data_IF_234381293190
#
_entry.id   IF_234381293190
#
_cell.length_a   1.000
_cell.length_b   1.000
_cell.length_c   1.000
_cell.angle_alpha   90.00
_cell.angle_beta   90.00
_cell.angle_gamma   90.00
#
_symmetry.space_group_name_H-M   'P 1'
#
loop_
_entity.id
_entity.type
_entity.pdbx_description
1 polymer ?
#
# COMPACT_ATOMS: atom_id res chain seq x y z
N UNK A 1 -3.95 -16.38 20.34
CA UNK A 1 -4.14 -16.58 18.89
C UNK A 1 -4.83 -15.86 17.68
N UNK A 2 -4.45 -14.93 17.14
CA UNK A 2 -5.58 -14.49 15.72
C UNK A 2 -5.32 -15.49 14.75
N UNK A 3 -6.47 -16.29 14.31
CA UNK A 3 -6.76 -16.95 13.23
C UNK A 3 -7.73 -16.30 12.53
N UNK A 4 -8.00 -16.51 10.97
CA UNK A 4 -8.23 -16.25 10.16
C UNK A 4 -8.39 -17.41 9.19
N UNK A 5 -9.96 -17.85 8.39
CA UNK A 5 -10.50 -18.47 8.28
C UNK A 5 -11.23 -17.69 6.89
N UNK A 6 -10.54 -17.90 5.61
CA UNK A 6 -10.95 -17.52 4.22
C UNK A 6 -11.37 -18.81 3.77
N UNK A 7 -13.39 -18.91 3.75
CA UNK A 7 -13.79 -20.33 3.28
C UNK A 7 -14.01 -19.98 2.23
N UNK A 8 -14.05 -21.41 1.51
CA UNK A 8 -14.21 -21.58 0.05
C UNK A 8 -14.20 -20.14 -0.89
N UNK A 9 -13.09 -19.79 -0.78
CA UNK A 9 -12.40 -19.21 -1.81
C UNK A 9 -12.03 -19.32 -3.25
N UNK A 10 -12.26 -18.27 -4.15
CA UNK A 10 -11.63 -18.61 -5.60
C UNK A 10 -9.97 -18.25 -4.82
N UNK A 11 -8.73 -19.08 -5.02
CA UNK A 11 -7.82 -18.57 -5.22
C UNK A 11 -6.87 -18.29 -6.12
N UNK A 12 -6.26 -16.96 -6.20
CA UNK A 12 -5.14 -16.60 -7.24
C UNK A 12 -3.92 -17.49 -7.32
N UNK A 13 -3.73 -18.27 -8.01
CA UNK A 13 -1.95 -18.94 -7.85
C UNK A 13 -1.28 -17.94 -8.88
N UNK A 14 -0.54 -16.99 -8.21
CA UNK A 14 0.24 -16.39 -9.06
C UNK A 14 1.18 -16.31 -9.95
N UNK A 15 1.71 -18.14 -9.62
CA UNK A 15 3.01 -17.97 -10.47
C UNK A 15 2.28 -19.03 -11.88
N UNK A 16 1.17 -19.51 -11.57
CA UNK A 16 0.66 -20.19 -12.71
C UNK A 16 -0.56 -19.61 -13.53
N UNK A 17 -0.85 -18.55 -12.88
CA UNK A 17 -1.99 -17.20 -13.02
C UNK A 17 -3.29 -18.13 -13.50
N UNK A 18 -3.35 -18.95 -12.53
CA UNK A 18 -4.95 -19.88 -12.47
C UNK A 18 -5.62 -19.64 -11.06
N UNK A 19 -6.76 -19.66 -11.21
CA UNK A 19 -7.53 -19.93 -10.28
C UNK A 19 -7.93 -20.78 -9.64
N UNK A 20 -7.85 -21.26 -8.58
CA UNK A 20 -8.26 -22.69 -7.52
C UNK A 20 -9.59 -22.19 -7.15
N UNK A 21 -10.49 -23.04 -7.76
CA UNK A 21 -11.99 -22.59 -6.81
C UNK A 21 -12.08 -23.16 -5.83
N UNK A 22 -13.17 -22.96 -4.85
CA UNK A 22 -13.48 -23.65 -3.65
C UNK A 22 -12.25 -24.09 -2.44
N UNK A 23 -11.48 -22.94 -2.28
CA UNK A 23 -10.66 -23.49 -1.48
C UNK A 23 -10.40 -22.87 0.08
N UNK A 24 -10.10 -23.25 1.12
CA UNK A 24 -9.99 -22.84 2.54
C UNK A 24 -8.73 -22.27 2.98
N UNK A 25 -8.70 -21.07 3.21
CA UNK A 25 -7.48 -20.23 3.51
C UNK A 25 -7.11 -19.89 4.93
N UNK A 26 -6.54 -20.55 5.82
CA UNK A 26 -6.39 -20.73 6.84
C UNK A 26 -4.85 -19.70 7.30
N UNK A 27 -5.17 -18.44 8.19
CA UNK A 27 -4.06 -17.60 8.59
C UNK A 27 -3.94 -17.96 10.13
N UNK A 28 -2.70 -17.84 10.43
CA UNK A 28 -2.41 -17.74 12.06
C UNK A 28 -1.50 -16.37 11.87
N UNK A 29 -1.25 -15.43 13.17
CA UNK A 29 -0.45 -14.89 12.99
C UNK A 29 -0.23 -13.98 12.27
N UNK A 30 -0.99 -13.79 10.80
CA UNK A 30 -0.87 -12.59 9.95
C UNK A 30 0.32 -13.74 9.14
N UNK A 31 0.48 -15.27 9.11
CA UNK A 31 0.87 -15.95 8.34
C UNK A 31 -0.37 -16.65 7.73
N UNK A 32 0.20 -17.16 6.46
CA UNK A 32 -0.49 -18.32 5.59
C UNK A 32 -0.46 -19.85 6.41
N UNK A 33 -1.02 -20.26 6.40
CA UNK A 33 -0.95 -21.71 7.72
C UNK A 33 -0.93 -22.81 6.08
N UNK A 34 -2.19 -22.42 5.57
CA UNK A 34 -2.62 -23.55 4.41
C UNK A 34 -3.90 -23.25 3.48
N UNK A 35 -3.53 -23.99 2.48
CA UNK A 35 -4.92 -23.33 1.38
C UNK A 35 -4.86 -24.66 0.81
N UNK A 36 -6.19 -25.47 1.52
CA UNK A 36 -6.88 -26.46 1.23
C UNK A 36 -8.55 -26.36 0.43
N UNK A 37 -8.80 -27.92 -0.29
CA UNK A 37 -9.76 -28.20 -1.00
C UNK A 37 -11.30 -27.30 0.49
N UNK A 38 -11.62 -26.75 -0.19
CA UNK A 38 -12.65 -26.56 0.92
C UNK A 38 -13.94 -27.87 1.59
N UNK A 39 -13.84 -27.69 3.07
CA UNK A 39 -14.52 -29.02 3.69
C UNK A 39 -15.87 -28.36 4.22
N UNK A 40 -17.21 -28.21 4.19
CA UNK A 40 -17.92 -28.09 4.75
C UNK A 40 -18.47 -28.69 6.28
N UNK A 41 -17.77 -29.67 6.81
CA UNK A 41 -17.49 -30.19 7.97
C UNK A 41 -16.53 -29.51 9.17
N UNK A 42 -15.65 -28.96 8.49
CA UNK A 42 -14.27 -28.82 8.75
C UNK A 42 -14.41 -28.16 10.37
N UNK A 43 -13.63 -28.95 11.53
CA UNK A 43 -13.70 -28.79 12.72
C UNK A 43 -13.39 -26.58 12.92
N UNK A 44 -14.36 -25.55 13.22
CA UNK A 44 -13.66 -24.39 13.25
C UNK A 44 -13.46 -24.20 14.79
N UNK A 45 -12.72 -24.16 15.69
CA UNK A 45 -11.95 -23.48 16.86
C UNK A 45 -12.65 -22.24 17.24
N UNK A 46 -13.06 -22.00 18.47
CA UNK A 46 -13.49 -20.64 19.14
C UNK A 46 -12.96 -19.71 18.78
N UNK A 47 -13.50 -18.61 18.95
CA UNK A 47 -12.07 -17.78 18.35
C UNK A 47 -11.65 -17.11 16.69
N UNK A 48 -12.22 -18.35 16.14
CA UNK A 48 -11.36 -18.03 14.73
C UNK A 48 -12.42 -17.46 14.07
N UNK A 49 -11.54 -16.18 13.22
CA UNK A 49 -12.18 -14.95 12.43
C UNK A 49 -12.94 -15.40 11.26
N UNK A 50 -14.20 -15.97 10.71
CA UNK A 50 -14.52 -16.73 9.65
C UNK A 50 -14.86 -15.64 8.37
N UNK A 51 -14.29 -15.75 7.72
CA UNK A 51 -14.70 -14.54 6.74
C UNK A 51 -15.59 -15.88 5.20
N UNK A 52 -16.64 -15.50 5.01
CA UNK A 52 -17.10 -16.63 4.08
C UNK A 52 -16.72 -15.59 2.52
N UNK A 53 -15.93 -16.48 1.90
CA UNK A 53 -15.55 -16.25 0.82
C UNK A 53 -15.72 -16.55 -0.41
N UNK A 54 -17.00 -17.55 -0.53
CA UNK A 54 -17.41 -18.57 -1.89
C UNK A 54 -17.87 -17.49 -2.84
N UNK A 55 -17.48 -17.67 -4.32
CA UNK A 55 -17.54 -16.81 -4.96
C UNK A 55 -16.91 -15.68 -4.95
N UNK A 56 -15.94 -15.17 -4.16
CA UNK A 56 -14.88 -14.48 -4.08
C UNK A 56 -13.42 -15.15 -4.64
N UNK A 57 -12.79 -13.75 -5.06
CA UNK A 57 -11.29 -14.42 -5.69
C UNK A 57 -10.55 -14.04 -3.96
N UNK A 58 -9.56 -14.77 -3.68
CA UNK A 58 -8.35 -14.75 -2.70
C UNK A 58 -7.37 -14.26 -3.87
N UNK A 59 -6.79 -12.71 -3.17
CA UNK A 59 -5.36 -13.07 -4.52
C UNK A 59 -4.45 -11.82 -3.47
N UNK A 60 -3.15 -11.81 -3.31
CA UNK A 60 -2.34 -10.79 -2.92
C UNK A 60 -2.75 -9.93 -3.04
N UNK A 61 -2.12 -9.01 -2.31
CA UNK A 61 -2.46 -7.56 -2.52
C UNK A 61 -1.76 -7.13 -3.37
N UNK A 62 -2.24 -6.02 -4.36
CA UNK A 62 -2.05 -5.25 -5.15
C UNK A 62 -0.56 -4.48 -4.43
N UNK A 63 -0.10 -3.82 -5.56
CA UNK A 63 1.49 -3.26 -5.12
C UNK A 63 1.34 -2.46 -6.71
N UNK A 64 2.02 -1.03 -5.84
CA UNK A 64 1.81 0.25 -6.99
C UNK A 64 3.47 0.38 -6.77
N UNK A 65 3.92 0.37 -8.14
CA UNK A 65 5.49 0.77 -8.26
C UNK A 65 5.52 2.31 -8.37
N UNK A 66 4.51 3.07 -8.35
CA UNK A 66 4.50 4.70 -8.61
C UNK A 66 3.22 5.58 -8.24
N UNK A 67 3.95 6.18 -6.44
CA UNK A 67 2.84 6.45 -6.09
C UNK A 67 3.27 7.61 -5.69
N UNK A 68 2.52 9.14 -5.23
CA UNK A 68 3.34 10.31 -3.94
C UNK A 68 2.29 10.12 -2.81
N UNK A 69 2.84 9.70 -1.78
CA UNK A 69 1.70 9.04 -0.49
C UNK A 69 1.06 10.82 -0.02
N UNK A 70 2.14 11.33 -0.31
CA UNK A 70 1.69 12.77 0.18
C UNK A 70 0.93 13.48 -0.70
N UNK A 71 1.36 13.41 -1.78
CA UNK A 71 0.23 14.48 -2.96
C UNK A 71 -1.00 14.20 -2.94
N UNK A 72 -1.78 15.20 -1.47
CA UNK A 72 -2.55 15.22 -1.93
C UNK A 72 -3.58 16.45 -2.34
N UNK A 73 -2.95 17.07 -3.33
CA UNK A 73 -3.30 17.75 -4.28
C UNK A 73 -2.75 17.83 -5.92
N UNK A 74 -3.64 17.93 -6.72
CA UNK A 74 -3.32 17.68 -8.47
C UNK A 74 -1.65 18.78 -8.56
N UNK A 75 -1.85 20.02 -7.69
CA UNK A 75 -0.93 20.99 -8.28
C UNK A 75 0.50 20.66 -7.03
N UNK A 76 1.22 20.14 -7.77
CA UNK A 76 2.36 19.89 -6.69
C UNK A 76 3.10 21.03 -6.19
N UNK A 77 2.69 22.01 -6.56
CA UNK A 77 3.84 23.41 -5.77
C UNK A 77 3.22 23.80 -4.67
N UNK A 78 1.42 23.03 -4.89
CA UNK A 78 0.66 23.47 -3.37
C UNK A 78 0.84 22.49 -2.49
N UNK A 79 1.43 21.37 -2.68
CA UNK A 79 2.08 20.47 -1.75
C UNK A 79 3.06 20.70 -1.27
N UNK A 80 4.21 21.40 -2.17
CA UNK A 80 5.52 21.52 -1.63
C UNK A 80 5.66 22.49 -0.79
N UNK A 81 4.76 23.50 -0.86
CA UNK A 81 4.87 24.50 0.16
C UNK A 81 3.34 24.62 1.30
N UNK A 82 3.23 23.30 1.69
CA UNK A 82 2.51 22.92 2.50
C UNK A 82 3.70 22.88 3.54
N UNK A 83 3.53 23.46 5.13
CA UNK A 83 3.69 22.57 6.60
C UNK A 83 3.99 21.29 6.42
N UNK A 84 5.17 20.40 6.61
CA UNK A 84 5.50 19.29 6.16
C UNK A 84 4.36 18.52 7.37
N UNK A 85 4.01 19.05 8.60
CA UNK A 85 2.82 17.95 9.45
C UNK A 85 1.21 18.11 8.68
N UNK A 86 1.10 19.16 8.06
CA UNK A 86 0.32 19.05 7.54
C UNK A 86 -0.23 18.22 5.93
N UNK A 87 1.36 18.89 5.59
CA UNK A 87 1.14 17.87 4.39
C UNK A 87 1.23 16.00 4.59
N UNK A 88 1.63 15.77 5.87
CA UNK A 88 1.72 14.47 6.97
C UNK A 88 0.26 14.23 6.92
N UNK A 89 -0.27 14.50 7.81
CA UNK A 89 -2.31 14.77 8.24
C UNK A 89 -2.49 14.41 7.14
N UNK A 90 -2.29 15.10 5.96
CA UNK A 90 -3.31 14.74 4.68
C UNK A 90 -3.04 13.51 3.86
N UNK A 91 -2.48 13.17 4.02
CA UNK A 91 -1.16 11.63 3.22
C UNK A 91 -2.11 10.91 4.32
N UNK A 92 -2.23 10.50 5.63
CA UNK A 92 -2.83 9.55 6.23
C UNK A 92 -4.27 9.03 5.78
N UNK A 93 -5.23 10.03 5.35
CA UNK A 93 -6.69 9.42 4.56
C UNK A 93 -5.76 8.72 3.16
N UNK A 94 -5.39 9.62 2.85
CA UNK A 94 -4.72 8.70 1.48
C UNK A 94 -4.26 7.29 1.47
N UNK A 95 -3.27 7.03 2.31
CA UNK A 95 -3.02 5.77 2.51
C UNK A 95 -3.62 4.79 2.91
N UNK A 96 -4.53 5.06 4.03
CA UNK A 96 -5.82 4.49 4.30
C UNK A 96 -6.69 3.86 3.14
N UNK A 97 -6.90 4.92 2.67
CA UNK A 97 -7.98 4.68 1.21
C UNK A 97 -7.30 3.76 0.26
N UNK A 98 -5.47 3.98 -0.14
CA UNK A 98 -5.04 2.45 -0.92
C UNK A 98 -5.09 1.82 -0.66
N UNK A 99 -4.65 1.25 1.22
CA UNK A 99 -4.78 0.16 1.58
C UNK A 99 -6.52 -0.51 1.41
N UNK A 100 -7.05 -0.06 1.64
CA UNK A 100 -8.87 0.17 1.59
C UNK A 100 -9.40 -0.76 -0.02
N UNK A 101 -8.74 0.00 -0.78
CA UNK A 101 -8.74 -0.21 -2.50
C UNK A 101 -7.68 -1.51 -2.52
N UNK A 102 -7.34 -2.05 -1.36
CA UNK A 102 -6.48 -3.37 -1.69
C UNK A 102 -4.93 -3.39 -1.99
N UNK A 103 -4.58 -2.41 -2.21
CA UNK A 103 -3.09 -2.05 -2.35
C UNK A 103 -2.36 -2.05 -0.95
N UNK A 104 -1.70 -3.13 -0.90
CA UNK A 104 -0.74 -3.45 0.31
C UNK A 104 0.59 -2.87 0.53
N UNK A 105 1.49 -2.89 -0.45
CA UNK A 105 2.57 -2.30 -0.96
C UNK A 105 2.73 -0.90 -1.98
N UNK A 106 3.74 0.30 -1.68
CA UNK A 106 3.51 1.00 -2.86
C UNK A 106 4.89 1.57 -2.88
N UNK A 107 5.32 1.96 -3.95
CA UNK A 107 6.91 2.58 -4.08
C UNK A 107 6.35 4.19 -4.61
N UNK A 108 7.32 4.90 -3.40
CA UNK A 108 7.15 6.64 -3.29
C UNK A 108 7.51 6.77 -4.33
N UNK A 109 7.46 7.67 -5.49
CA UNK A 109 8.40 8.09 -5.98
C UNK A 109 9.12 9.53 -6.13
N UNK A 110 8.74 9.94 -4.77
CA UNK A 110 9.01 11.62 -4.36
C UNK A 110 8.02 12.25 -3.51
N UNK A 111 8.62 12.43 -2.48
CA UNK A 111 8.18 13.06 -1.13
C UNK A 111 7.15 12.43 0.15
N UNK A 112 7.02 11.17 0.00
CA UNK A 112 7.16 9.98 0.80
C UNK A 112 8.36 9.90 2.08
N UNK A 113 8.77 10.35 2.96
CA UNK A 113 9.88 10.05 3.43
C UNK A 113 9.99 8.85 4.51
N UNK A 114 11.08 8.30 4.76
CA UNK A 114 11.36 7.43 5.77
C UNK A 114 10.11 7.29 6.50
N UNK A 115 9.75 8.23 7.76
CA UNK A 115 9.03 8.22 8.91
C UNK A 115 7.58 7.81 8.28
N UNK A 116 7.21 8.26 7.49
CA UNK A 116 5.73 7.63 6.61
C UNK A 116 5.87 5.89 6.53
N UNK A 117 7.22 5.46 5.96
CA UNK A 117 7.56 4.04 5.59
C UNK A 117 7.47 3.44 7.36
N UNK A 118 8.52 3.88 7.96
CA UNK A 118 8.45 3.70 9.40
C UNK A 118 7.38 3.66 10.26
N UNK A 119 6.42 4.45 9.93
CA UNK A 119 5.16 4.94 10.68
C UNK A 119 3.74 3.63 10.64
N UNK A 120 3.92 3.04 8.79
CA UNK A 120 3.11 2.26 8.40
C UNK A 120 3.40 0.78 8.82
N UNK A 121 5.14 0.67 9.11
CA UNK A 121 5.58 -0.45 9.57
C UNK A 121 5.82 -1.06 10.48
N UNK A 122 5.43 0.32 11.88
CA UNK A 122 4.80 -0.22 13.27
C UNK A 122 4.00 -0.47 13.57
N UNK A 123 2.92 0.33 12.48
CA UNK A 123 1.64 -0.13 12.69
C UNK A 123 0.85 0.99 13.66
N UNK A 124 1.21 2.43 13.84
CA UNK A 124 1.40 3.29 14.06
C UNK A 124 0.09 4.22 13.09
N UNK A 125 0.04 4.60 11.92
CA UNK A 125 -0.65 4.47 11.06
C UNK A 125 -1.39 3.36 10.43
N UNK A 126 -3.06 3.66 9.57
CA UNK A 126 -3.08 2.62 8.42
C UNK A 126 -2.72 2.82 7.62
N UNK A 127 -1.91 2.28 6.62
CA UNK A 127 -1.61 2.16 5.06
C UNK A 127 -0.73 1.42 4.51
N UNK A 128 -0.47 1.16 3.39
CA UNK A 128 0.45 0.25 2.70
C UNK A 128 1.77 0.51 2.91
N UNK A 129 2.28 -1.01 2.94
CA UNK A 129 4.00 -0.99 3.10
C UNK A 129 4.80 0.20 1.97
N UNK A 130 4.93 0.90 2.20
CA UNK A 130 5.96 2.38 1.60
C UNK A 130 7.68 2.01 1.44
N UNK A 131 7.87 1.56 0.13
CA UNK A 131 9.09 1.70 -0.33
C UNK A 131 9.27 3.60 -0.43
N UNK A 132 10.25 4.03 0.45
CA UNK A 132 10.26 5.52 -0.03
C UNK A 132 11.50 5.80 -0.51
N UNK A 133 11.25 6.91 -1.60
CA UNK A 133 12.82 7.47 -2.07
C UNK A 133 13.21 8.66 -1.58
N UNK A 134 11.97 9.59 -1.15
CA UNK A 134 12.68 10.59 -0.45
C UNK A 134 12.15 11.37 -1.63
N UNK A 135 13.27 12.46 -1.31
CA UNK A 135 12.64 13.65 -2.19
C UNK A 135 13.26 13.02 -4.36
N UNK A 136 11.90 13.48 -4.52
CA UNK A 136 11.86 13.40 -6.13
C UNK A 136 13.65 13.73 -7.15
N UNK A 137 13.90 13.00 -7.54
CA UNK A 137 14.96 13.17 -8.50
C UNK A 137 14.31 13.55 -9.47
N UNK A 138 14.73 14.81 -10.11
CA UNK A 138 14.59 15.07 -11.16
C UNK A 138 15.83 15.86 -12.34
N UNK A 139 15.69 16.17 -13.80
CA UNK A 139 16.74 16.75 -14.44
C UNK A 139 16.52 17.79 -14.71
N UNK A 140 17.88 18.90 -14.95
CA UNK A 140 17.16 20.56 -14.52
C UNK A 140 16.28 20.60 -15.99
N UNK A 141 15.10 21.86 -16.03
CA UNK A 141 14.07 21.50 -16.90
C UNK A 141 13.10 20.19 -16.84
N UNK A 142 13.26 19.32 -16.17
CA UNK A 142 12.38 18.26 -15.79
C UNK A 142 11.04 18.89 -15.19
N UNK A 143 10.14 17.44 -15.72
CA UNK A 143 8.75 17.22 -14.61
C UNK A 143 8.97 17.95 -13.33
N UNK A 144 9.96 17.41 -11.86
CA UNK A 144 10.41 18.12 -10.79
C UNK A 144 10.94 19.17 -11.02
N UNK A 145 11.68 19.89 -12.31
CA UNK A 145 12.13 21.16 -11.54
C UNK A 145 11.09 22.36 -11.83
N UNK A 146 10.44 22.99 -10.72
CA UNK A 146 9.81 24.25 -10.21
C UNK A 146 9.95 25.17 -11.09
N UNK A 147 11.09 25.54 -11.40
CA UNK A 147 12.06 26.61 -11.55
C UNK A 147 11.57 27.28 -13.00
N UNK A 148 11.37 28.61 -13.08
CA UNK A 148 11.05 29.19 -14.34
C UNK A 148 12.06 28.78 -15.09
N UNK A 149 12.05 29.10 -16.32
CA UNK A 149 12.44 28.55 -17.81
C UNK A 149 13.83 29.78 -18.09
N UNK A 150 13.54 31.26 -17.35
CA UNK A 150 14.54 32.29 -16.56
C UNK A 150 15.01 32.25 -15.58
N UNK A 151 14.83 31.10 -14.77
CA UNK A 151 16.16 31.08 -13.61
C UNK A 151 17.20 30.24 -14.42
N UNK A 152 18.39 31.75 -13.87
CA UNK A 152 19.50 30.89 -14.03
C UNK A 152 20.06 30.26 -12.05
N UNK A 153 19.70 30.17 -11.50
CA UNK A 153 20.03 30.18 -9.83
C UNK A 153 19.74 28.75 -10.15
N UNK A 154 21.25 27.85 -9.76
CA UNK A 154 21.14 26.59 -9.44
C UNK A 154 20.41 26.09 -7.96
N UNK A 155 19.69 25.29 -8.09
CA UNK A 155 18.87 24.55 -6.92
C UNK A 155 19.56 24.36 -5.75
N UNK A 156 19.64 24.67 -4.63
CA UNK A 156 20.22 24.29 -3.70
C UNK A 156 20.08 23.43 -3.36
N UNK A 157 20.51 22.00 -3.22
CA UNK A 157 20.75 20.76 -3.42
C UNK A 157 19.34 19.99 -2.72
N UNK A 158 18.49 21.02 -2.38
CA UNK A 158 17.45 21.13 -1.26
C UNK A 158 16.12 20.97 -2.19
N UNK A 159 15.91 21.35 -3.23
CA UNK A 159 14.86 21.39 -4.17
C UNK A 159 14.13 20.27 -4.31
N UNK A 160 13.21 20.29 -3.65
CA UNK A 160 11.82 19.42 -3.55
C UNK A 160 11.75 17.75 -3.56
#
# INVERSE_FOLDING_TARGET
MNTILFQSANVLDVRSLQLKAGQDVWVENGLIKSVVPHQPDVFIASGTNVIKAQGKTLMPGLIDCHVHVIAAHLNLNVTANQPNVFATLRALPIMKGMLMRGFTTVRDAGGGDWNLAEATRTDMVEGPRIFASGRALSQTGGHGDGRPRSDVIEPCGCSS
#
